data_IF_458023476848
#
_entry.id   IF_458023476848
#
_cell.length_a   1.000
_cell.length_b   1.000
_cell.length_c   1.000
_cell.angle_alpha   90.00
_cell.angle_beta   90.00
_cell.angle_gamma   90.00
#
_symmetry.space_group_name_H-M   'P 1'
#
loop_
_entity.id
_entity.type
_entity.pdbx_description
1 polymer ?
#
# COMPACT_ATOMS: atom_id res chain seq x y z
N UNK A 1 -10.84 5.39 0.56
CA UNK A 1 -10.81 4.42 0.39
C UNK A 1 -12.07 4.08 1.42
N UNK A 2 -12.50 2.90 0.23
CA UNK A 2 -13.99 1.93 0.76
C UNK A 2 -13.68 0.99 2.47
N UNK A 3 -14.35 0.53 2.53
CA UNK A 3 -14.21 -0.27 4.44
C UNK A 3 -14.15 -1.65 3.34
N UNK A 4 -14.55 -2.38 2.08
CA UNK A 4 -13.81 -3.07 1.57
C UNK A 4 -12.54 -3.72 0.91
N UNK A 5 -12.33 -2.20 0.31
CA UNK A 5 -10.72 -1.99 0.15
C UNK A 5 -9.83 -2.22 1.07
N UNK A 6 -10.36 -1.70 2.40
CA UNK A 6 -9.53 -2.02 3.49
C UNK A 6 -9.09 -3.44 3.64
N UNK A 7 -10.13 -3.84 4.02
CA UNK A 7 -10.47 -5.28 4.27
C UNK A 7 -9.53 -5.91 3.14
N UNK A 8 -9.54 -5.82 1.89
CA UNK A 8 -8.60 -6.19 0.60
C UNK A 8 -6.89 -6.76 0.81
N UNK A 9 -6.74 -4.95 1.10
CA UNK A 9 -5.51 -5.32 1.70
C UNK A 9 -4.90 -5.82 2.97
N UNK A 10 -5.77 -5.68 4.28
CA UNK A 10 -5.60 -6.26 5.32
C UNK A 10 -5.53 -7.67 5.00
N UNK A 11 -6.13 -8.81 4.49
CA UNK A 11 -6.27 -9.86 3.64
C UNK A 11 -4.67 -9.97 3.03
N UNK A 12 -4.45 -9.64 2.20
CA UNK A 12 -3.54 -9.17 1.33
C UNK A 12 -2.04 -9.28 2.00
N UNK A 13 -2.21 -8.06 3.03
CA UNK A 13 -0.50 -8.18 4.02
C UNK A 13 -0.45 -8.95 5.03
N UNK A 14 -1.31 -9.69 5.27
CA UNK A 14 -1.28 -10.64 6.22
C UNK A 14 -0.34 -12.20 5.58
N UNK A 15 -0.81 -12.52 3.81
CA UNK A 15 -0.69 -13.34 3.58
C UNK A 15 0.93 -13.23 2.25
N UNK A 16 1.49 -11.95 2.53
CA UNK A 16 2.32 -11.66 1.79
C UNK A 16 3.93 -12.03 2.18
N UNK A 17 4.50 -12.16 1.35
CA UNK A 17 6.41 -12.03 2.07
C UNK A 17 6.70 -10.72 1.76
N UNK A 18 8.17 -10.26 2.24
CA UNK A 18 8.51 -8.95 2.19
C UNK A 18 8.33 -7.95 1.11
N UNK A 19 9.19 -8.65 -0.49
CA UNK A 19 8.29 -7.73 -1.77
C UNK A 19 6.87 -8.03 -1.84
N UNK A 20 6.22 -8.59 -1.46
CA UNK A 20 5.04 -8.13 -1.47
C UNK A 20 4.26 -7.49 -0.39
N UNK A 21 4.34 -7.65 0.27
CA UNK A 21 4.12 -6.28 1.25
C UNK A 21 4.76 -5.58 0.51
N UNK A 22 5.88 -5.12 -0.27
CA UNK A 22 6.30 -3.54 -0.83
C UNK A 22 5.65 -3.28 -2.34
N UNK A 23 5.24 -4.39 -2.64
CA UNK A 23 3.70 -3.92 -3.76
C UNK A 23 2.68 -3.26 -3.40
N UNK A 24 2.25 -4.57 -2.15
CA UNK A 24 0.83 -3.67 -1.58
C UNK A 24 1.10 -2.73 -0.86
N UNK A 25 2.01 -1.86 -0.43
CA UNK A 25 2.43 -0.21 0.28
C UNK A 25 2.48 0.83 -0.83
N UNK A 26 2.86 0.11 -1.68
CA UNK A 26 2.83 1.31 -3.44
C UNK A 26 1.32 1.37 -4.26
N UNK A 27 0.56 0.00 -3.65
CA UNK A 27 -0.69 0.42 -3.78
C UNK A 27 -1.93 0.47 -3.29
N UNK A 28 -1.35 0.92 -2.09
CA UNK A 28 -2.44 1.62 -0.75
C UNK A 28 -1.84 2.42 -0.99
N UNK A 29 -0.58 3.55 -1.30
CA UNK A 29 -0.08 5.08 -1.98
C UNK A 29 -1.24 5.12 -3.27
N UNK A 30 -1.40 4.61 -3.96
CA UNK A 30 -2.07 4.55 -5.26
C UNK A 30 -3.76 4.87 -5.17
N UNK A 31 -4.11 4.28 -4.11
CA UNK A 31 -5.48 4.57 -3.57
C UNK A 31 -5.47 5.48 -3.10
N UNK A 32 -4.88 6.34 -2.02
CA UNK A 32 -5.18 7.31 -1.78
C UNK A 32 -4.59 8.22 -2.54
N UNK A 33 -3.80 8.14 -3.76
CA UNK A 33 -4.13 9.39 -4.43
C UNK A 33 -5.17 9.60 -5.53
N UNK A 34 -5.49 8.41 -5.61
CA UNK A 34 -7.33 8.34 -6.58
C UNK A 34 -8.37 8.93 -5.58
N UNK A 35 -7.94 8.75 -4.41
CA UNK A 35 -9.18 9.39 -2.96
C UNK A 35 -8.82 10.90 -3.36
N UNK A 36 -7.68 11.18 -3.20
CA UNK A 36 -7.02 12.50 -3.37
C UNK A 36 -7.55 13.18 -4.97
N UNK A 37 -7.53 12.46 -5.80
CA UNK A 37 -7.97 13.23 -7.24
C UNK A 37 -9.38 13.22 -7.37
N UNK A 38 -10.73 12.09 -6.44
CA UNK A 38 -12.03 12.28 -6.47
C UNK A 38 -12.37 13.29 -5.26
N UNK A 39 -11.61 13.58 -4.29
CA UNK A 39 -11.86 14.76 -3.88
C UNK A 39 -11.58 15.97 -4.35
N UNK A 40 -11.05 16.31 -4.81
CA UNK A 40 -10.33 17.24 -5.81
C UNK A 40 -11.25 17.44 -6.90
N UNK A 41 -12.08 16.57 -7.50
CA UNK A 41 -12.76 17.19 -8.63
C UNK A 41 -14.18 16.86 -7.71
N UNK A 42 -14.82 16.98 -6.68
CA UNK A 42 -15.58 17.13 -5.91
C UNK A 42 -15.60 18.23 -5.18
N UNK A 43 -14.68 19.03 -4.87
CA UNK A 43 -13.98 20.12 -4.21
C UNK A 43 -14.31 20.24 -3.04
N UNK A 44 -13.78 18.83 -2.10
CA UNK A 44 -14.00 18.52 -1.03
C UNK A 44 -12.30 18.75 -0.50
N UNK A 45 -12.00 19.88 -0.63
CA UNK A 45 -10.57 20.19 0.21
C UNK A 45 -9.98 19.61 0.85
N UNK A 46 -11.42 19.50 2.65
CA UNK A 46 -10.93 18.82 3.73
C UNK A 46 -10.32 17.16 3.33
N UNK A 47 -11.11 16.55 2.52
CA UNK A 47 -10.97 15.21 2.57
C UNK A 47 -9.48 14.83 1.48
N UNK A 48 -9.68 16.08 0.29
CA UNK A 48 -8.13 16.16 0.03
C UNK A 48 -7.10 15.90 0.76
N UNK A 49 -6.97 17.06 1.50
CA UNK A 49 -5.74 16.89 2.22
C UNK A 49 -5.23 15.87 2.92
N UNK A 50 -6.53 15.44 3.43
CA UNK A 50 -6.71 14.04 3.89
C UNK A 50 -5.69 12.96 3.41
N UNK A 51 -6.40 12.66 2.08
CA UNK A 51 -5.93 11.71 1.54
C UNK A 51 -4.45 11.86 1.03
N UNK A 52 -4.09 13.54 0.56
CA UNK A 52 -2.68 13.42 0.40
C UNK A 52 -1.66 13.21 1.44
N UNK A 53 -2.04 13.77 2.87
CA UNK A 53 -1.13 13.01 4.04
C UNK A 53 -1.32 11.89 4.23
N UNK A 54 -2.08 11.13 4.02
CA UNK A 54 -2.20 9.62 4.48
C UNK A 54 -1.03 8.79 2.71
N UNK A 55 -0.92 9.52 1.69
CA UNK A 55 -0.22 9.14 0.55
C UNK A 55 1.41 9.84 1.43
N UNK A 56 1.56 11.02 1.85
CA UNK A 56 2.93 11.13 1.96
C UNK A 56 2.99 10.07 3.11
N UNK A 57 2.76 9.72 4.02
CA UNK A 57 2.71 8.74 5.50
C UNK A 57 3.15 7.50 5.01
N UNK A 58 2.51 6.81 4.11
CA UNK A 58 2.72 5.31 3.26
C UNK A 58 3.90 5.78 2.49
N UNK A 59 4.82 6.53 1.99
CA UNK A 59 5.52 7.02 1.43
C UNK A 59 6.78 6.98 2.64
N UNK A 60 6.14 7.92 3.29
CA UNK A 60 7.18 8.17 4.96
C UNK A 60 7.67 6.52 5.09
N UNK A 61 7.00 5.59 5.39
CA UNK A 61 7.21 4.38 5.81
C UNK A 61 7.74 3.59 4.71
N UNK A 62 7.74 3.43 3.20
CA UNK A 62 8.81 3.01 2.45
C UNK A 62 10.09 3.66 2.74
N UNK A 63 10.08 4.54 3.07
CA UNK A 63 11.39 5.41 2.66
C UNK A 63 12.48 5.09 4.95
N UNK A 64 11.72 4.40 5.63
CA UNK A 64 11.82 3.97 6.71
C UNK A 64 12.59 2.33 6.70
N UNK A 65 11.82 2.01 5.64
CA UNK A 65 12.05 0.38 5.49
C UNK A 65 13.44 0.33 4.75
N UNK A 66 14.21 1.47 3.97
CA UNK A 66 15.12 1.13 3.54
C UNK A 66 16.08 0.48 4.38
N UNK A 67 17.41 -0.09 3.57
CA UNK A 67 18.49 -0.29 4.41
C UNK A 67 19.80 0.28 3.12
N UNK A 68 20.37 1.19 4.40
CA UNK A 68 21.34 2.24 3.87
C UNK A 68 22.91 1.18 3.28
N UNK A 69 22.79 -0.25 3.52
CA UNK A 69 23.77 -0.65 3.35
C UNK A 69 24.46 -1.05 1.73
N UNK A 70 22.97 -0.93 1.52
CA UNK A 70 23.26 -1.15 -0.31
C UNK A 70 22.91 0.58 -0.76
N UNK A 71 23.83 0.43 -2.22
CA UNK A 71 24.37 1.91 -2.72
C UNK A 71 22.76 2.01 -3.05
N UNK A 72 21.90 1.12 -3.93
CA UNK A 72 20.79 1.30 -5.02
C UNK A 72 19.88 2.49 -3.63
N UNK A 73 19.56 1.85 -2.15
CA UNK A 73 18.72 2.76 -1.02
C UNK A 73 18.86 4.14 -1.48
N UNK A 74 20.13 4.85 -1.65
CA UNK A 74 20.26 6.19 -1.65
C UNK A 74 19.27 6.60 -2.51
N UNK A 75 19.57 6.12 -3.90
CA UNK A 75 19.01 6.60 -5.03
C UNK A 75 16.79 6.34 -4.70
N UNK A 76 16.71 5.23 -4.45
CA UNK A 76 15.30 4.74 -3.69
C UNK A 76 14.98 6.24 -3.09
N UNK A 77 15.77 6.43 -1.57
CA UNK A 77 15.04 7.71 -0.94
C UNK A 77 15.20 9.19 -1.53
N UNK A 78 16.09 9.53 -2.68
CA UNK A 78 15.86 10.60 -3.05
C UNK A 78 14.72 10.52 -3.96
N UNK A 79 13.94 9.62 -4.95
CA UNK A 79 13.06 9.54 -5.68
C UNK A 79 11.81 9.54 -4.58
N UNK A 80 11.39 8.91 -3.33
CA UNK A 80 10.64 8.59 -2.02
C UNK A 80 10.75 10.47 -2.05
N UNK A 81 11.78 10.78 -1.37
CA UNK A 81 12.15 12.46 -0.68
C UNK A 81 11.46 13.11 -2.47
N UNK A 82 11.29 13.59 -3.46
CA UNK A 82 10.99 14.33 -4.01
C UNK A 82 9.45 14.01 -4.24
N UNK A 83 8.97 12.33 -4.43
CA UNK A 83 7.72 12.11 -4.92
C UNK A 83 6.72 12.98 -3.05
N UNK A 84 7.28 12.86 -1.96
CA UNK A 84 6.73 13.19 -0.95
C UNK A 84 6.69 14.91 -1.02
N UNK A 85 7.73 15.69 -1.04
CA UNK A 85 7.97 17.24 -1.75
C UNK A 85 6.67 17.47 -2.49
N UNK A 86 6.49 17.16 -3.68
CA UNK A 86 5.58 17.13 -4.84
C UNK A 86 4.28 16.85 -4.24
N UNK A 87 3.69 16.07 -3.84
CA UNK A 87 2.77 15.40 -2.77
C UNK A 87 2.55 16.92 -1.74
N UNK A 88 3.61 17.22 -1.20
CA UNK A 88 3.33 18.17 -0.36
C UNK A 88 2.76 19.55 -1.24
N UNK A 89 3.58 19.59 -2.07
CA UNK A 89 3.60 21.17 -3.27
C UNK A 89 1.64 21.17 -3.84
N UNK A 90 1.36 19.33 -3.83
CA UNK A 90 -0.13 19.83 -4.42
C UNK A 90 -0.80 20.01 -3.40
N UNK A 91 -0.80 19.79 -2.04
CA UNK A 91 -1.41 20.04 -1.29
C UNK A 91 -1.76 21.38 -0.82
N UNK A 92 -0.42 22.73 -1.23
CA UNK A 92 -0.75 23.48 -0.96
C UNK A 92 -1.02 24.89 -1.83
N UNK A 93 -0.41 23.95 -3.48
CA UNK A 93 -1.20 24.35 -4.59
C UNK A 93 -2.33 24.18 -5.13
N UNK A 94 -2.62 23.08 -4.75
CA UNK A 94 -4.21 22.46 -5.70
C UNK A 94 -3.97 22.13 -6.51
N UNK A 95 -2.63 21.73 -6.85
CA UNK A 95 -2.33 21.12 -8.40
C UNK A 95 -2.67 19.40 -8.51
N UNK A 96 -2.84 19.35 -9.41
CA UNK A 96 -3.14 17.55 -9.64
C UNK A 96 -1.82 17.24 -10.70
N UNK A 97 -1.41 18.07 -11.23
CA UNK A 97 0.13 17.94 -12.23
C UNK A 97 0.70 17.46 -11.21
N UNK A 98 1.05 17.99 -10.01
CA UNK A 98 1.90 17.24 -8.94
C UNK A 98 1.78 16.17 -8.59
N UNK A 99 0.82 16.11 -7.97
CA UNK A 99 0.17 14.54 -7.82
C UNK A 99 0.50 13.46 -9.11
N UNK A 100 0.24 13.74 -10.39
CA UNK A 100 0.44 12.95 -11.76
C UNK A 100 1.69 12.97 -11.79
N UNK A 101 2.63 13.59 -11.30
CA UNK A 101 4.27 13.32 -11.86
C UNK A 101 5.00 12.45 -10.79
N UNK A 102 4.36 12.90 -9.37
CA UNK A 102 4.65 12.38 -8.31
C UNK A 102 4.34 10.16 -8.58
N UNK A 103 2.95 10.20 -8.97
CA UNK A 103 2.44 9.02 -8.98
C UNK A 103 3.15 8.08 -10.23
N UNK A 104 3.68 9.24 -11.59
CA UNK A 104 4.17 8.74 -12.62
C UNK A 104 5.60 7.90 -12.05
N UNK A 105 6.55 8.96 -11.36
CA UNK A 105 7.60 7.97 -10.43
C UNK A 105 7.01 6.60 -9.74
N UNK A 106 6.03 7.12 -8.96
CA UNK A 106 5.82 5.64 -8.11
C UNK A 106 5.41 4.53 -8.93
N UNK A 107 4.87 4.86 -9.86
CA UNK A 107 4.42 3.31 -10.90
C UNK A 107 5.29 2.98 -11.33
N UNK A 108 6.70 3.67 -11.69
CA UNK A 108 7.88 3.01 -12.50
C UNK A 108 8.57 1.89 -11.66
N UNK A 109 8.04 2.36 -10.37
CA UNK A 109 9.20 1.90 -9.62
C UNK A 109 8.38 0.40 -9.02
N UNK A 110 7.17 0.54 -8.76
CA UNK A 110 5.88 -0.26 -8.72
C UNK A 110 6.06 -1.31 -9.77
N UNK A 111 6.01 -1.25 -11.21
CA UNK A 111 6.37 -1.81 -11.74
C UNK A 111 8.10 -2.82 -11.91
N UNK A 112 8.58 -2.49 -11.15
CA UNK A 112 9.86 -3.11 -11.25
C UNK A 112 9.94 -3.72 -9.58
N UNK A 113 9.66 -3.09 -8.91
CA UNK A 113 8.51 -3.96 -7.41
C UNK A 113 7.64 -5.34 -7.84
N UNK A 114 6.76 -5.21 -8.75
CA UNK A 114 5.98 -6.49 -9.31
C UNK A 114 7.13 -7.40 -9.93
N UNK A 115 8.27 -7.15 -10.82
CA UNK A 115 9.11 -8.38 -11.32
C UNK A 115 9.76 -8.68 -10.43
N UNK A 116 10.73 -8.05 -9.46
CA UNK A 116 11.14 -8.18 -8.15
C UNK A 116 10.26 -9.84 -7.49
N UNK A 117 9.16 -9.35 -7.05
CA UNK A 117 8.06 -10.00 -6.34
C UNK A 117 8.13 -11.55 -6.76
N UNK A 118 7.56 -11.15 -8.23
CA UNK A 118 7.51 -12.95 -8.82
C UNK A 118 8.18 -13.57 -8.85
N UNK A 119 9.70 -13.13 -8.59
CA UNK A 119 10.58 -13.53 -8.44
C UNK A 119 11.22 -14.29 -6.80
N UNK A 120 10.25 -13.43 -6.45
CA UNK A 120 10.69 -13.81 -4.84
C UNK A 120 9.75 -15.40 -4.16
N UNK A 121 10.24 -16.54 -3.82
CA UNK A 121 9.66 -17.69 -3.47
C UNK A 121 9.93 -17.69 -2.05
N UNK A 122 9.95 -16.43 -1.15
CA UNK A 122 10.36 -16.46 -0.07
C UNK A 122 9.18 -17.14 0.96
N UNK A 123 8.83 -16.96 2.17
CA UNK A 123 7.61 -17.75 2.54
C UNK A 123 6.95 -16.76 3.02
N UNK A 124 5.98 -16.21 3.47
CA UNK A 124 4.69 -15.38 4.07
C UNK A 124 5.52 -14.88 5.52
N UNK A 125 5.14 -13.88 5.70
CA UNK A 125 5.97 -13.13 7.06
C UNK A 125 5.27 -13.28 8.01
N UNK A 126 3.79 -13.59 8.20
CA UNK A 126 3.08 -14.24 8.93
C UNK A 126 2.77 -15.64 9.00
N UNK A 127 3.19 -16.41 10.03
CA UNK A 127 2.74 -17.59 10.16
C UNK A 127 1.12 -18.00 10.81
N UNK A 128 0.68 -17.07 11.82
CA UNK A 128 -0.63 -17.10 12.70
C UNK A 128 -1.84 -16.37 11.97
N UNK A 129 -1.54 -16.10 10.36
CA UNK A 129 -2.46 -15.34 10.28
C UNK A 129 -4.04 -16.57 9.73
N UNK A 130 -4.69 -15.96 10.11
CA UNK A 130 -6.19 -16.51 9.84
C UNK A 130 -6.01 -17.15 8.55
N UNK A 131 -6.44 -18.39 8.46
CA UNK A 131 -6.49 -19.29 6.93
C UNK A 131 -7.86 -19.30 6.61
N UNK A 132 -7.92 -18.28 5.94
CA UNK A 132 -9.48 -18.07 4.95
C UNK A 132 -9.62 -18.95 4.12
N UNK A 133 -10.11 -19.71 4.70
CA UNK A 133 -10.74 -20.87 3.66
C UNK A 133 -12.02 -20.85 2.96
N UNK A 134 -12.08 -20.74 2.09
CA UNK A 134 -13.41 -20.18 1.27
C UNK A 134 -14.03 -21.68 0.90
N UNK A 135 -14.79 -22.16 1.45
CA UNK A 135 -15.20 -23.39 0.98
C UNK A 135 -15.69 -24.40 2.15
N UNK A 136 -16.88 -25.20 2.17
CA UNK A 136 -17.64 -26.00 2.58
C UNK A 136 -18.96 -25.88 3.36
N UNK A 137 -19.84 -24.63 3.46
CA UNK A 137 -20.91 -24.29 3.10
C UNK A 137 -21.67 -23.23 2.35
N UNK A 138 -22.31 -24.20 1.35
CA UNK A 138 -23.07 -23.82 0.19
C UNK A 138 -24.13 -23.27 0.81
N UNK A 139 -24.52 -21.94 0.27
CA UNK A 139 -25.03 -20.86 -0.22
C UNK A 139 -24.65 -20.14 -1.25
N UNK A 140 -25.68 -20.72 -2.68
CA UNK A 140 -26.03 -19.87 -3.96
C UNK A 140 -25.68 -18.29 -3.72
N UNK A 141 -24.90 -17.50 -3.13
CA UNK A 141 -25.24 -16.16 -3.70
C UNK A 141 -23.78 -15.24 -2.81
N UNK A 142 -23.70 -16.03 -1.63
CA UNK A 142 -22.69 -15.50 -0.58
C UNK A 142 -21.66 -16.14 -0.33
N UNK A 143 -20.21 -15.79 -0.24
CA UNK A 143 -19.22 -16.69 -0.24
C UNK A 143 -19.27 -16.23 1.51
N UNK A 144 -19.40 -17.00 2.30
CA UNK A 144 -19.47 -17.35 3.71
C UNK A 144 -18.27 -17.50 4.45
N UNK A 145 -17.75 -16.66 5.00
CA UNK A 145 -15.62 -17.01 5.01
C UNK A 145 -16.13 -17.30 6.86
N UNK A 146 -15.84 -18.79 6.73
CA UNK A 146 -16.00 -18.96 8.34
C UNK A 146 -14.62 -18.74 8.95
N UNK A 147 -14.87 -17.96 10.34
CA UNK A 147 -13.37 -17.67 11.33
C UNK A 147 -13.10 -18.68 11.81
N UNK A 148 -12.50 -19.25 11.99
CA UNK A 148 -11.54 -20.24 13.12
C UNK A 148 -10.70 -19.59 13.30
N UNK A 149 -11.61 -19.62 15.22
CA UNK A 149 -10.55 -18.52 16.12
C UNK A 149 -9.84 -19.75 16.75
N UNK A 150 -8.40 -20.19 16.20
CA UNK A 150 -7.71 -20.28 16.57
C UNK A 150 -6.11 -19.59 17.21
N UNK A 151 -6.07 -19.09 18.95
CA UNK A 151 -5.35 -19.23 19.44
C UNK A 151 -4.65 -17.88 19.50
N UNK A 152 -4.28 -17.27 20.46
CA UNK A 152 -3.38 -15.60 20.72
C UNK A 152 -2.01 -15.64 19.91
N UNK A 153 -1.77 -15.30 19.14
CA UNK A 153 -0.68 -14.43 18.68
C UNK A 153 -0.35 -14.09 17.22
N UNK A 154 -0.89 -12.84 17.19
CA UNK A 154 -0.58 -12.33 15.85
C UNK A 154 0.65 -11.50 15.46
N UNK A 155 1.83 -12.24 14.93
CA UNK A 155 2.99 -11.45 15.08
C UNK A 155 4.05 -11.52 14.21
N UNK A 156 5.00 -10.60 13.59
CA UNK A 156 5.95 -10.64 12.53
C UNK A 156 7.07 -12.17 13.28
N UNK A 157 7.98 -12.35 12.18
CA UNK A 157 8.93 -13.29 12.70
C UNK A 157 10.15 -11.79 13.35
N UNK A 158 11.02 -12.10 14.52
CA UNK A 158 12.11 -11.41 14.85
C UNK A 158 13.21 -12.16 14.30
#
# INVERSE_FOLDING_TARGET
MEKEQILDFTRRISQSNRSGLTVINYEIIFAYLDDAKKAYREEKWKEFKVALRKAQNSIGELMQTLDFSYDISRNLYRIYVFCKDSLAAAMYKRSLTEIENAEKMLRKLYQSFCKVAETDSSAPMMKNTQQVYAGYTYGKGDLVENCQELDKSRGFFA
#
